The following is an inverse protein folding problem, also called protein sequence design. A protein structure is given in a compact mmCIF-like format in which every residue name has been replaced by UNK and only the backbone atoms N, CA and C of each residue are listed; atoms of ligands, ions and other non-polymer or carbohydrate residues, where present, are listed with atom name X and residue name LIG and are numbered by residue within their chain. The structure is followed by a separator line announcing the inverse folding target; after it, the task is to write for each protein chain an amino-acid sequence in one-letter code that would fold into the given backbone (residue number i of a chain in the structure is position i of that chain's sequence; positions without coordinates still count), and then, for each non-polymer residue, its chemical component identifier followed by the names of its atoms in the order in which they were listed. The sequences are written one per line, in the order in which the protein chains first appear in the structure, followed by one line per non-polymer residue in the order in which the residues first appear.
data_IF_775146265924
#
_entry.id   IF_775146265924
#
_cell.length_a   1.000
_cell.length_b   1.000
_cell.length_c   1.000
_cell.angle_alpha   90.00
_cell.angle_beta   90.00
_cell.angle_gamma   90.00
#
_symmetry.space_group_name_H-M   'P 1'
#
loop_
_entity.id
_entity.type
_entity.pdbx_description
1 polymer ?
#
# COMPACT_ATOMS: atom_id res chain seq x y z
N UNK A 1 -4.42 9.96 -24.88
CA UNK A 1 -4.33 9.82 -23.56
C UNK A 1 -5.49 9.14 -22.99
N UNK A 2 -5.19 8.83 -21.51
CA UNK A 2 -5.67 7.95 -20.67
C UNK A 2 -5.11 8.21 -19.04
N UNK A 3 -6.30 8.03 -18.22
CA UNK A 3 -6.34 8.21 -16.95
C UNK A 3 -5.40 6.98 -16.55
N UNK A 4 -4.01 7.51 -15.67
CA UNK A 4 -3.04 6.36 -14.73
C UNK A 4 -2.91 6.71 -13.20
N UNK A 5 -2.92 5.73 -12.77
CA UNK A 5 -2.77 6.08 -11.35
C UNK A 5 -1.47 6.65 -10.94
N UNK A 6 -1.04 7.46 -10.63
CA UNK A 6 0.63 7.65 -9.81
C UNK A 6 0.81 7.44 -8.22
N UNK A 7 -0.08 7.24 -7.74
CA UNK A 7 0.04 6.61 -6.57
C UNK A 7 -1.45 5.91 -6.19
N UNK A 8 -1.67 5.26 -5.17
CA UNK A 8 -2.33 4.56 -4.48
C UNK A 8 -1.95 3.68 -3.10
N UNK A 9 -3.01 3.81 -2.47
CA UNK A 9 -3.11 2.44 -1.21
C UNK A 9 -4.10 1.66 -0.72
N UNK A 10 -4.09 1.35 -0.15
CA UNK A 10 -5.14 0.32 0.59
C UNK A 10 -5.63 1.28 1.45
N UNK A 11 -6.67 0.54 2.05
CA UNK A 11 -7.45 1.27 2.77
C UNK A 11 -7.81 -0.05 4.51
N UNK A 12 -7.68 0.02 5.27
CA UNK A 12 -7.86 -0.65 6.51
C UNK A 12 -8.19 0.35 7.59
N UNK A 13 -8.96 -0.38 9.08
CA UNK A 13 -9.18 0.00 10.01
C UNK A 13 -7.91 0.51 10.63
N UNK A 14 -7.91 1.57 10.77
CA UNK A 14 -6.43 2.30 11.86
C UNK A 14 -6.66 2.09 13.13
N UNK A 15 -6.29 1.62 14.20
CA UNK A 15 -5.71 1.95 15.20
C UNK A 15 -5.62 3.10 15.51
N UNK A 16 -6.39 3.86 16.57
CA UNK A 16 -6.07 5.59 16.68
C UNK A 16 -4.67 5.96 16.91
N UNK A 17 -4.04 6.66 16.43
CA UNK A 17 -2.66 7.40 16.74
C UNK A 17 -2.87 8.72 15.97
N UNK A 18 -2.65 9.77 16.62
CA UNK A 18 -2.83 10.08 17.84
C UNK A 18 -4.04 9.73 18.52
N UNK A 19 -5.13 10.13 17.92
CA UNK A 19 -6.40 9.77 18.62
C UNK A 19 -7.62 9.52 17.52
N UNK A 20 -8.96 8.93 17.72
CA UNK A 20 -9.87 8.00 16.87
C UNK A 20 -10.51 9.49 16.68
N UNK A 21 -10.00 10.55 16.95
CA UNK A 21 -10.64 11.90 15.95
C UNK A 21 -9.61 12.78 15.76
N UNK A 22 -9.65 13.55 14.76
CA UNK A 22 -9.10 15.04 14.16
C UNK A 22 -9.92 16.31 14.38
N UNK A 23 -9.50 17.19 14.98
CA UNK A 23 -10.48 18.38 14.32
C UNK A 23 -9.50 19.33 14.00
N UNK A 24 -9.07 20.40 13.07
CA UNK A 24 -8.68 21.60 12.87
C UNK A 24 -6.96 21.25 12.50
N UNK A 25 -6.84 20.34 11.36
CA UNK A 25 -5.64 19.70 11.24
C UNK A 25 -5.97 19.59 9.52
N UNK A 26 -4.37 20.09 8.83
CA UNK A 26 -4.14 19.62 7.52
C UNK A 26 -3.33 18.20 7.48
N UNK A 27 -3.80 17.16 6.89
CA UNK A 27 -2.64 16.58 6.82
C UNK A 27 -2.21 16.56 5.70
N UNK A 28 -0.83 16.27 5.14
CA UNK A 28 0.01 16.52 3.56
C UNK A 28 1.18 14.96 3.40
N UNK A 29 0.98 15.14 2.03
CA UNK A 29 1.18 14.12 1.60
C UNK A 29 2.17 14.50 0.08
N UNK A 30 3.71 14.37 0.38
CA UNK A 30 4.29 14.29 -0.70
C UNK A 30 4.60 12.94 -1.59
N UNK A 31 4.04 13.14 -3.26
CA UNK A 31 3.25 11.69 -3.69
C UNK A 31 4.84 12.02 -5.41
N UNK A 32 5.62 10.80 -5.33
CA UNK A 32 6.28 10.86 -6.57
C UNK A 32 5.97 10.92 -7.74
N UNK A 33 6.24 11.43 -8.23
CA UNK A 33 5.45 12.00 -9.66
C UNK A 33 6.13 10.70 -11.04
N UNK A 34 6.01 9.58 -11.36
CA UNK A 34 6.82 8.85 -12.00
C UNK A 34 7.02 9.93 -13.70
N UNK A 35 5.80 9.76 -14.62
CA UNK A 35 5.65 10.49 -15.68
C UNK A 35 4.34 11.99 -15.77
N UNK A 36 4.75 12.61 -16.56
CA UNK A 36 4.22 13.59 -16.47
C UNK A 36 2.65 13.77 -17.46
N UNK A 37 1.53 14.61 -16.56
CA UNK A 37 0.10 14.61 -17.46
C UNK A 37 -0.17 15.94 -17.14
N UNK A 38 -1.37 16.42 -17.94
CA UNK A 38 -2.02 17.91 -17.97
C UNK A 38 -3.04 18.07 -17.16
N UNK A 39 -3.84 16.98 -16.82
CA UNK A 39 -4.84 16.78 -15.17
C UNK A 39 -4.64 16.06 -14.28
N UNK A 40 -4.75 16.36 -13.26
CA UNK A 40 -5.33 15.45 -11.56
C UNK A 40 -6.78 15.19 -11.24
N UNK A 41 -7.35 13.78 -11.07
CA UNK A 41 -8.08 13.41 -10.08
C UNK A 41 -7.69 13.09 -9.30
N UNK A 42 -8.14 13.19 -7.59
CA UNK A 42 -7.90 12.15 -6.44
C UNK A 42 -9.19 11.40 -5.82
N UNK A 43 -8.83 10.35 -5.74
CA UNK A 43 -9.85 9.03 -5.20
C UNK A 43 -9.61 9.40 -3.65
N UNK A 44 -10.86 9.93 -2.86
CA UNK A 44 -10.94 9.75 -1.36
C UNK A 44 -11.82 8.48 -0.92
N UNK A 45 -11.55 7.90 0.04
CA UNK A 45 -12.30 6.89 0.78
C UNK A 45 -12.35 6.69 2.10
N UNK A 46 -13.69 5.93 2.62
CA UNK A 46 -13.73 6.09 4.04
C UNK A 46 -14.08 4.61 4.16
N UNK A 47 -13.47 3.72 3.25
CA UNK A 47 -13.96 1.96 3.29
C UNK A 47 -13.93 1.91 4.68
N UNK A 48 -13.03 1.57 5.15
CA UNK A 48 -13.35 1.10 6.13
C UNK A 48 -14.13 2.17 7.90
N UNK A 49 -14.36 3.32 7.33
CA UNK A 49 -15.01 3.88 8.53
C UNK A 49 -16.16 3.66 8.72
N UNK A 50 -16.24 3.54 9.74
CA UNK A 50 -18.16 3.59 10.16
C UNK A 50 -18.58 5.22 10.82
N UNK A 51 -18.00 6.41 10.39
CA UNK A 51 -18.88 7.33 10.40
C UNK A 51 -18.77 7.81 9.17
N UNK A 52 -19.84 8.94 8.97
CA UNK A 52 -19.63 10.15 7.57
C UNK A 52 -17.88 11.03 8.49
N UNK A 53 -17.40 11.06 7.04
CA UNK A 53 -15.83 12.02 6.79
C UNK A 53 -16.11 13.14 6.10
N UNK A 54 -16.30 14.39 6.77
CA UNK A 54 -16.35 15.63 6.75
C UNK A 54 -14.84 15.98 6.12
N UNK A 55 -14.52 16.76 4.54
CA UNK A 55 -13.70 17.09 4.23
C UNK A 55 -13.73 18.11 3.69
N UNK A 56 -12.88 19.46 4.35
CA UNK A 56 -13.29 20.95 4.54
C UNK A 56 -12.94 21.33 2.96
N UNK A 57 -11.44 20.88 2.33
CA UNK A 57 -10.79 20.92 1.73
C UNK A 57 -9.86 20.39 1.16
N UNK A 58 -9.29 19.53 -0.16
CA UNK A 58 -7.80 18.96 -0.37
C UNK A 58 -7.43 20.57 -1.49
N UNK A 59 -6.11 20.51 -1.19
CA UNK A 59 -5.59 21.56 -2.13
C UNK A 59 -4.23 20.80 -2.35
N UNK A 60 -3.80 20.68 -3.90
CA UNK A 60 -2.64 19.99 -4.48
C UNK A 60 -1.67 21.49 -4.74
N UNK A 61 -0.34 21.19 -4.75
CA UNK A 61 0.82 21.49 -5.04
C UNK A 61 2.03 20.96 -6.17
N UNK A 62 2.78 21.27 -6.48
CA UNK A 62 4.34 20.99 -6.61
C UNK A 62 5.56 20.71 -5.86
N UNK A 63 6.25 19.95 -5.12
CA UNK A 63 7.53 20.02 -4.91
C UNK A 63 8.68 19.19 -5.14
N UNK A 64 9.72 20.10 -4.55
CA UNK A 64 10.76 19.19 -4.99
C UNK A 64 11.34 17.52 -4.31
N UNK A 65 10.73 17.41 -3.10
CA UNK A 65 11.34 16.80 -2.33
C UNK A 65 9.55 15.58 -1.71
N UNK A 66 10.77 14.64 -0.64
CA UNK A 66 9.64 14.36 0.68
C UNK A 66 9.78 14.77 1.64
N UNK A 67 9.51 16.32 1.32
CA UNK A 67 9.23 17.25 3.02
C UNK A 67 7.71 17.77 2.68
N UNK A 68 7.87 18.62 3.58
CA UNK A 68 6.40 19.00 3.89
C UNK A 68 6.34 20.36 3.11
N UNK A 69 7.62 20.95 1.94
CA UNK A 69 7.88 21.88 1.28
C UNK A 69 6.81 21.98 -0.02
N UNK A 70 6.06 23.12 -0.58
CA UNK A 70 5.03 23.04 -1.67
C UNK A 70 5.45 24.22 -2.44
N UNK A 71 5.74 24.39 -3.55
CA UNK A 71 5.90 25.66 -4.25
C UNK A 71 4.33 26.23 -4.29
N UNK A 72 4.41 27.62 -4.62
CA UNK A 72 3.38 28.24 -4.85
C UNK A 72 2.46 28.09 -6.05
N UNK A 73 1.62 28.83 -6.37
CA UNK A 73 0.32 28.16 -7.29
C UNK A 73 -0.35 26.88 -7.40
N UNK A 74 -0.13 26.25 -6.28
CA UNK A 74 -1.29 24.97 -6.12
C UNK A 74 -2.79 25.64 -6.37
N UNK A 75 -3.36 24.15 -6.38
CA UNK A 75 -4.99 24.46 -6.81
C UNK A 75 -5.95 23.57 -5.97
N UNK A 76 -7.14 24.08 -5.34
CA UNK A 76 -8.13 23.60 -5.07
C UNK A 76 -8.75 22.38 -5.25
N UNK A 77 -8.96 21.35 -5.20
CA UNK A 77 -9.43 20.40 -5.61
C UNK A 77 -11.05 20.63 -5.38
N UNK A 78 -11.77 20.07 -6.49
CA UNK A 78 -13.32 19.71 -6.34
C UNK A 78 -13.99 18.67 -6.30
N UNK A 79 -14.82 18.40 -6.00
CA UNK A 79 -16.01 17.47 -6.00
C UNK A 79 -17.62 18.16 -6.07
N UNK A 80 -17.75 17.70 -7.33
CA UNK A 80 -19.21 18.13 -8.01
C UNK A 80 -19.09 19.47 -7.69
N UNK A 81 -18.41 20.30 -8.33
CA UNK A 81 -17.96 21.83 -8.10
C UNK A 81 -17.88 22.08 -6.78
N UNK A 82 -17.77 21.30 -5.53
CA UNK A 82 -17.63 22.07 -4.37
C UNK A 82 -16.31 21.34 -3.47
N UNK A 83 -15.67 22.43 -3.04
CA UNK A 83 -14.52 22.43 -2.24
C UNK A 83 -14.76 20.66 -1.22
N UNK A 84 -15.41 21.49 -0.33
CA UNK A 84 -16.28 20.54 0.35
C UNK A 84 -16.87 19.15 0.25
N UNK A 85 -16.31 18.48 0.55
CA UNK A 85 -17.14 17.25 0.65
C UNK A 85 -17.29 16.11 1.79
N UNK A 86 -18.40 14.99 1.77
CA UNK A 86 -18.96 13.84 2.72
C UNK A 86 -18.60 12.86 2.38
N UNK A 87 -17.62 12.01 2.76
CA UNK A 87 -17.69 10.79 2.63
C UNK A 87 -18.43 9.68 3.09
N UNK A 88 -19.45 8.92 3.11
CA UNK A 88 -20.05 8.08 3.70
C UNK A 88 -19.37 7.18 4.16
N UNK A 89 -19.66 6.70 5.28
CA UNK A 89 -19.53 5.44 6.02
C UNK A 89 -19.12 4.54 4.99
N UNK A 90 -17.85 3.77 4.68
CA UNK A 90 -17.65 2.62 3.63
C UNK A 90 -17.93 3.20 2.49
N UNK A 91 -18.39 4.38 2.33
CA UNK A 91 -18.32 5.11 0.90
C UNK A 91 -16.65 5.81 0.40
N UNK A 92 -16.70 6.14 -1.17
CA UNK A 92 -15.66 6.69 -1.66
C UNK A 92 -16.46 7.67 -2.64
N UNK A 93 -15.27 8.78 -2.83
CA UNK A 93 -15.54 9.83 -3.72
C UNK A 93 -14.41 10.07 -4.45
N UNK A 94 -14.49 10.93 -5.97
CA UNK A 94 -13.47 11.00 -6.91
C UNK A 94 -13.93 12.44 -6.90
N UNK A 95 -12.92 12.83 -7.38
CA UNK A 95 -12.84 14.75 -7.37
C UNK A 95 -13.08 15.12 -8.88
N UNK A 96 -13.31 15.99 -9.29
CA UNK A 96 -13.82 16.50 -10.73
C UNK A 96 -12.42 16.64 -10.94
N UNK A 97 -12.02 16.42 -12.54
CA UNK A 97 -11.16 16.85 -13.23
C UNK A 97 -10.04 17.90 -13.18
N UNK A 98 -9.30 18.16 -12.51
CA UNK A 98 -8.50 19.39 -12.23
C UNK A 98 -7.34 19.14 -13.45
N UNK A 99 -6.86 20.55 -13.89
CA UNK A 99 -6.31 21.00 -15.09
C UNK A 99 -5.21 21.51 -13.98
N UNK A 100 -4.01 20.76 -14.45
CA UNK A 100 -2.91 20.34 -13.23
C UNK A 100 -1.43 19.91 -14.19
N UNK A 101 -0.61 20.86 -14.54
CA UNK A 101 0.73 20.07 -15.37
C UNK A 101 1.39 19.28 -13.93
N UNK A 102 1.62 18.26 -14.83
CA UNK A 102 2.85 17.46 -13.36
C UNK A 102 4.10 17.05 -14.36
N UNK A 103 4.75 17.24 -13.61
CA UNK A 103 6.25 16.85 -14.84
C UNK A 103 6.69 15.56 -13.67
N UNK A 104 7.60 15.02 -14.50
CA UNK A 104 7.97 13.26 -14.26
C UNK A 104 9.28 14.14 -12.70
N UNK A 105 9.57 13.20 -11.89
CA UNK A 105 10.36 13.36 -10.60
C UNK A 105 10.55 14.66 -9.83
N UNK A 106 8.78 14.80 -9.52
CA UNK A 106 9.00 15.63 -8.99
C UNK A 106 7.67 15.75 -7.99
N UNK A 107 7.29 15.93 -7.19
CA UNK A 107 6.60 15.15 -6.12
C UNK A 107 5.04 15.90 -6.39
N UNK A 108 3.97 15.67 -6.48
CA UNK A 108 2.31 16.07 -6.13
C UNK A 108 2.10 16.46 -4.77
N UNK A 109 2.22 17.47 -3.61
CA UNK A 109 1.97 17.60 -2.56
C UNK A 109 0.35 17.68 -2.62
N UNK A 110 -0.27 16.74 -1.60
CA UNK A 110 -1.30 16.68 -1.64
C UNK A 110 -2.08 16.99 -0.16
N UNK A 111 -2.52 18.23 0.41
CA UNK A 111 -2.89 19.06 1.62
C UNK A 111 -4.77 18.63 1.66
N UNK A 112 -4.83 17.67 2.67
CA UNK A 112 -6.21 17.40 3.11
C UNK A 112 -6.28 18.27 4.78
N UNK A 113 -7.44 19.35 4.38
CA UNK A 113 -7.72 19.77 5.43
C UNK A 113 -9.31 19.41 6.32
N UNK A 114 -8.83 18.99 7.40
CA UNK A 114 -10.33 18.68 8.27
C UNK A 114 -10.08 19.58 9.27
N UNK A 115 -11.85 20.44 9.38
CA UNK A 115 -12.16 21.65 10.14
C UNK A 115 -12.85 21.47 11.24
N UNK A 116 -13.79 19.96 11.13
CA UNK A 116 -14.81 19.81 12.50
C UNK A 116 -14.08 18.10 12.65
N UNK A 117 -14.83 18.05 13.71
CA UNK A 117 -13.99 16.74 14.33
C UNK A 117 -14.37 15.56 13.00
N UNK A 118 -13.42 15.24 12.84
CA UNK A 118 -13.30 13.67 11.71
C UNK A 118 -12.94 12.44 12.82
N UNK A 119 -13.56 11.57 12.23
CA UNK A 119 -13.21 10.09 12.48
C UNK A 119 -12.23 9.24 11.77
N UNK A 120 -10.85 9.21 12.20
CA UNK A 120 -9.69 9.12 11.86
C UNK A 120 -9.28 7.96 11.42
N UNK A 121 -10.52 6.49 11.74
CA UNK A 121 -10.37 5.23 11.55
C UNK A 121 -9.97 4.31 9.76
N UNK A 122 -9.97 4.94 9.02
CA UNK A 122 -9.98 4.63 7.62
C UNK A 122 -8.40 5.36 6.87
N UNK A 123 -7.78 4.52 6.77
CA UNK A 123 -6.25 4.92 6.62
C UNK A 123 -5.53 3.70 6.44
N UNK A 124 -3.93 3.35 6.07
CA UNK A 124 -2.81 2.74 6.10
C UNK A 124 -1.80 3.32 6.65
N UNK A 125 -0.87 1.67 7.43
CA UNK A 125 -0.02 2.63 7.43
C UNK A 125 1.53 2.16 6.50
N UNK A 126 2.04 2.49 5.74
CA UNK A 126 2.89 2.72 4.57
C UNK A 126 4.34 3.36 4.94
N UNK A 127 4.89 2.58 4.79
CA UNK A 127 6.81 2.75 4.84
C UNK A 127 7.46 2.27 3.48
N UNK A 128 8.65 3.54 3.22
CA UNK A 128 9.43 3.55 2.30
C UNK A 128 10.24 4.51 1.62
N UNK A 129 11.02 5.00 0.93
CA UNK A 129 12.02 5.98 0.32
C UNK A 129 11.16 6.92 -0.25
N UNK A 130 9.87 6.58 -0.70
CA UNK A 130 9.12 7.22 -1.54
C UNK A 130 8.01 7.73 -0.61
N UNK A 131 7.77 6.74 0.86
CA UNK A 131 6.52 7.18 1.55
C UNK A 131 6.75 8.00 2.57
N UNK A 132 5.92 8.92 2.91
CA UNK A 132 5.92 9.46 3.56
C UNK A 132 4.28 10.73 3.77
N UNK A 133 4.18 11.04 5.19
CA UNK A 133 3.02 12.26 5.47
C UNK A 133 3.18 13.12 6.75
N UNK A 134 2.95 14.19 6.78
CA UNK A 134 2.79 15.09 8.28
C UNK A 134 1.27 15.41 8.27
N UNK A 135 1.40 15.79 9.78
CA UNK A 135 0.05 16.65 9.96
C UNK A 135 0.67 18.08 10.56
N UNK A 136 -0.38 19.36 10.70
CA UNK A 136 -0.14 19.88 11.88
C UNK A 136 -1.74 20.58 11.99
N UNK A 137 -1.91 21.16 13.34
CA UNK A 137 -2.76 21.86 13.80
C UNK A 137 -3.13 23.03 12.60
N UNK A 138 -4.32 23.48 12.54
CA UNK A 138 -5.05 24.75 11.22
C UNK A 138 -5.13 24.31 9.93
N UNK A 139 -5.65 24.92 9.46
CA UNK A 139 -5.34 25.03 7.90
C UNK A 139 -4.40 25.86 7.55
N UNK A 140 -3.61 24.79 6.65
CA UNK A 140 -1.92 25.10 6.08
C UNK A 140 -2.00 24.33 4.72
N UNK A 141 -3.43 24.56 4.29
CA UNK A 141 -3.27 23.75 3.15
C UNK A 141 -2.45 24.59 2.01
N UNK A 142 -2.46 25.69 1.70
CA UNK A 142 -1.45 26.73 0.90
C UNK A 142 -0.20 26.94 1.71
N UNK A 143 0.13 26.91 2.94
CA UNK A 143 1.46 27.38 3.79
C UNK A 143 2.79 26.81 2.56
N UNK A 144 3.83 26.88 2.34
CA UNK A 144 5.04 26.91 1.35
C UNK A 144 5.08 25.45 2.43
N UNK A 145 5.65 26.06 4.09
CA UNK A 145 5.97 24.70 5.07
C UNK A 145 4.88 24.80 5.70
N UNK A 146 4.54 23.56 6.40
CA UNK A 146 3.56 23.46 7.58
C UNK A 146 4.52 24.16 8.98
N UNK A 147 3.86 24.83 9.70
CA UNK A 147 4.57 25.52 10.78
C UNK A 147 5.20 24.27 11.84
N UNK A 148 6.29 24.37 11.67
CA UNK A 148 7.47 23.73 12.38
C UNK A 148 7.07 23.37 14.25
N UNK A 149 6.21 24.62 14.60
CA UNK A 149 5.92 23.99 16.15
C UNK A 149 4.36 22.87 16.02
N UNK A 150 3.67 23.05 15.33
CA UNK A 150 2.22 21.95 15.39
C UNK A 150 2.52 20.94 13.99
N UNK A 151 3.48 20.80 13.33
CA UNK A 151 3.62 19.68 12.71
C UNK A 151 4.26 18.52 13.30
N UNK A 152 3.81 16.97 12.53
CA UNK A 152 4.15 15.70 13.01
C UNK A 152 4.63 15.65 11.63
N UNK A 153 6.09 14.12 11.49
CA UNK A 153 6.01 13.04 10.27
C UNK A 153 5.13 11.95 10.85
N UNK A 154 4.13 11.35 10.09
CA UNK A 154 3.70 10.38 9.92
C UNK A 154 4.14 9.31 9.06
N UNK A 155 3.75 8.18 8.96
CA UNK A 155 3.66 6.62 8.07
C UNK A 155 1.96 6.73 7.92
N UNK A 156 1.08 7.31 8.54
CA UNK A 156 -0.43 7.35 8.59
C UNK A 156 -0.73 7.99 7.36
N UNK A 157 -1.48 7.48 6.42
CA UNK A 157 -2.14 8.14 5.12
C UNK A 157 -3.53 7.93 5.44
N UNK A 158 -4.11 8.70 5.85
CA UNK A 158 -6.04 8.63 6.20
C UNK A 158 -6.68 9.20 4.68
N UNK A 159 -7.66 8.69 4.59
CA UNK A 159 -8.58 8.86 3.38
C UNK A 159 -8.24 8.73 1.77
N UNK A 160 -7.06 9.34 1.19
CA UNK A 160 -6.67 9.12 0.26
C UNK A 160 -6.09 7.66 -0.29
N UNK A 161 -6.55 7.21 -1.23
CA UNK A 161 -6.38 5.69 -1.57
C UNK A 161 -5.99 5.27 -3.16
N UNK A 162 -6.21 6.92 -4.16
CA UNK A 162 -5.58 7.18 -5.22
C UNK A 162 -5.64 8.62 -5.85
N UNK A 163 -4.61 8.64 -6.72
CA UNK A 163 -4.14 10.03 -7.83
C UNK A 163 -3.69 9.54 -8.77
N UNK A 164 -4.71 9.86 -9.68
CA UNK A 164 -4.41 9.64 -11.61
C UNK A 164 -4.18 10.84 -12.06
N UNK A 165 -3.45 10.69 -13.07
CA UNK A 165 -3.06 11.58 -14.01
C UNK A 165 -3.67 11.44 -15.34
N UNK A 166 -3.89 12.50 -16.46
CA UNK A 166 -4.53 11.99 -17.82
C UNK A 166 -2.66 12.35 -18.42
N UNK A 167 -2.84 11.07 -18.88
CA UNK A 167 -1.44 11.18 -19.49
C UNK A 167 -0.97 10.40 -21.18
N UNK A 168 -0.23 10.45 -21.45
CA UNK A 168 -0.12 9.48 -22.81
C UNK A 168 -0.30 8.11 -22.67
N UNK A 169 -0.55 7.08 -23.65
CA UNK A 169 -0.99 5.88 -23.59
C UNK A 169 -0.21 5.00 -23.62
N UNK A 170 1.27 5.20 -23.83
CA UNK A 170 2.04 4.03 -23.31
C UNK A 170 2.46 3.67 -22.04
N UNK A 171 1.83 4.86 -20.68
CA UNK A 171 2.43 5.21 -19.65
C UNK A 171 1.06 4.00 -18.93
N UNK A 172 1.56 3.32 -17.66
CA UNK A 172 0.80 2.20 -17.58
C UNK A 172 1.48 2.09 -15.62
N UNK A 173 0.36 1.84 -15.29
CA UNK A 173 0.38 1.08 -13.78
C UNK A 173 1.17 -0.36 -13.34
N UNK A 174 1.69 -0.50 -12.13
CA UNK A 174 2.23 -2.17 -11.77
C UNK A 174 1.67 -1.90 -10.33
N UNK A 175 0.45 -2.76 -9.92
CA UNK A 175 -0.04 -2.93 -8.94
C UNK A 175 0.71 -3.67 -7.87
N UNK A 176 1.18 -3.48 -6.39
CA UNK A 176 1.64 -4.50 -5.83
C UNK A 176 0.65 -4.65 -4.80
N UNK A 177 -0.01 -6.04 -4.57
CA UNK A 177 -0.75 -6.60 -3.95
C UNK A 177 -0.27 -7.28 -2.84
N UNK A 178 -0.41 -7.31 -1.25
CA UNK A 178 -0.39 -7.73 -0.15
C UNK A 178 -0.20 -7.32 1.54
N UNK A 179 0.74 -8.12 2.03
CA UNK A 179 0.42 -7.65 3.64
C UNK A 179 1.38 -6.44 3.95
N UNK A 180 2.07 -6.73 5.24
CA UNK A 180 2.76 -5.98 5.86
C UNK A 180 4.23 -5.82 4.74
N UNK A 181 4.93 -7.19 4.70
CA UNK A 181 5.87 -6.98 3.67
C UNK A 181 5.83 -6.00 2.11
N UNK A 182 4.47 -5.73 1.64
CA UNK A 182 4.02 -5.14 0.49
C UNK A 182 3.57 -3.56 1.04
N UNK A 183 3.60 -3.50 2.55
CA UNK A 183 3.17 -2.39 2.67
C UNK A 183 4.55 -1.02 3.24
N UNK A 184 5.43 -1.71 3.45
CA UNK A 184 6.82 -1.53 3.82
C UNK A 184 7.67 -1.25 1.82
N UNK A 185 8.77 -1.08 2.30
CA UNK A 185 9.63 -0.59 1.24
C UNK A 185 10.15 -0.65 -0.27
N UNK A 186 9.43 -2.02 -0.26
CA UNK A 186 10.32 -2.89 -1.49
C UNK A 186 9.71 -2.50 -2.69
N UNK A 187 8.01 -2.08 -3.07
CA UNK A 187 7.68 -1.04 -3.75
C UNK A 187 8.35 0.06 -4.39
N UNK A 188 8.66 0.66 -2.93
CA UNK A 188 9.39 2.36 -3.64
C UNK A 188 10.66 1.67 -4.24
N UNK A 189 11.37 0.89 -3.68
CA UNK A 189 12.39 0.38 -4.16
C UNK A 189 12.68 -0.11 -5.52
N UNK A 190 11.39 -0.69 -5.97
CA UNK A 190 10.90 -1.35 -7.88
C UNK A 190 11.08 0.50 -8.17
N UNK A 191 9.74 1.20 -7.92
CA UNK A 191 9.80 2.45 -8.60
C UNK A 191 11.29 3.33 -8.54
N UNK A 192 12.10 3.10 -7.27
CA UNK A 192 13.51 3.85 -7.96
C UNK A 192 14.39 2.93 -8.66
N UNK A 193 14.28 2.04 -8.92
CA UNK A 193 15.08 0.87 -9.86
C UNK A 193 14.98 1.13 -11.40
N UNK A 194 13.39 1.30 -11.47
CA UNK A 194 12.90 1.91 -12.55
C UNK A 194 13.45 2.50 -13.45
N UNK A 195 13.04 4.10 -12.42
CA UNK A 195 14.50 5.04 -12.93
C UNK A 195 15.68 4.82 -13.33
N UNK A 196 16.46 4.31 -11.97
CA UNK A 196 18.11 3.63 -12.46
C UNK A 196 17.83 2.89 -13.78
N UNK A 197 17.02 2.20 -14.30
CA UNK A 197 16.78 1.65 -15.49
C UNK A 197 16.17 2.86 -16.68
N UNK A 198 16.19 3.79 -16.78
CA UNK A 198 15.13 4.84 -17.87
C UNK A 198 14.00 4.32 -18.41
N UNK A 199 13.15 3.48 -17.31
CA UNK A 199 12.36 3.40 -17.35
C UNK A 199 11.42 4.10 -16.93
N UNK A 200 10.13 4.91 -17.83
CA UNK A 200 9.91 6.45 -17.36
C UNK A 200 8.66 6.20 -17.46
N UNK A 201 7.79 5.28 -18.15
CA UNK A 201 6.35 5.00 -18.58
C UNK A 201 5.37 3.99 -17.36
N UNK A 202 6.42 4.04 -16.59
CA UNK A 202 5.47 3.05 -15.17
C UNK A 202 5.30 3.68 -14.08
N UNK A 203 4.27 3.58 -12.90
CA UNK A 203 3.68 3.75 -11.52
C UNK A 203 3.76 2.68 -10.75
N UNK A 204 4.22 2.53 -9.90
CA UNK A 204 4.10 1.60 -8.86
C UNK A 204 3.05 1.75 -8.12
N UNK A 205 2.10 0.93 -7.88
CA UNK A 205 0.97 1.44 -6.47
C UNK A 205 0.72 0.14 -6.04
N UNK A 206 1.05 0.52 -4.23
CA UNK A 206 0.79 0.01 -3.46
C UNK A 206 -0.54 -0.40 -2.87
N UNK A 207 -1.45 -1.76 -3.23
CA UNK A 207 -2.40 -2.21 -1.89
C UNK A 207 -2.28 -3.01 -1.11
N UNK A 208 -1.46 -2.72 0.20
CA UNK A 208 -1.26 -3.73 0.84
C UNK A 208 -1.24 -2.91 2.41
N UNK A 209 -2.10 -4.28 3.16
CA UNK A 209 -2.44 -3.78 4.14
C UNK A 209 -1.58 -4.97 5.35
N UNK A 210 -0.66 -3.88 6.16
CA UNK A 210 -0.31 -5.03 7.05
C UNK A 210 -0.72 -5.85 8.40
N UNK A 211 -0.52 -6.65 8.57
CA UNK A 211 -1.28 -8.44 8.90
C UNK A 211 -2.04 -9.20 8.26
N UNK A 212 -3.01 -8.45 7.53
CA UNK A 212 -3.97 -8.66 6.44
C UNK A 212 -3.48 -10.65 5.71
N UNK A 213 -4.33 -11.10 5.70
CA UNK A 213 -4.11 -12.74 5.53
C UNK A 213 -5.36 -12.56 4.17
N UNK A 214 -5.10 -14.08 3.41
CA UNK A 214 -6.19 -14.38 2.20
C UNK A 214 -7.47 -14.77 2.39
N UNK A 215 -7.76 -15.28 3.67
CA UNK A 215 -8.75 -16.45 3.82
C UNK A 215 -9.62 -15.72 4.72
N UNK A 216 -8.81 -14.79 6.02
CA UNK A 216 -9.64 -15.01 6.85
C UNK A 216 -9.39 -12.83 7.55
N UNK A 217 -10.35 -12.41 8.25
CA UNK A 217 -10.19 -11.21 9.26
C UNK A 217 -10.94 -11.29 10.48
N UNK A 218 -10.10 -10.29 11.09
CA UNK A 218 -10.44 -10.51 12.35
C UNK A 218 -11.88 -9.28 12.85
N UNK A 219 -12.54 -9.79 13.67
CA UNK A 219 -13.95 -9.04 14.21
C UNK A 219 -13.42 -8.79 15.93
N UNK A 220 -12.39 -8.93 16.03
CA UNK A 220 -12.28 -8.18 17.30
C UNK A 220 -11.54 -6.57 17.27
N UNK A 221 -11.77 -6.06 18.20
CA UNK A 221 -11.09 -4.69 18.59
C UNK A 221 -9.58 -4.29 18.12
N UNK A 222 -8.70 -5.74 18.69
CA UNK A 222 -7.23 -5.79 18.70
C UNK A 222 -6.73 -5.67 17.66
N UNK A 223 -7.33 -6.65 16.32
CA UNK A 223 -7.17 -6.77 15.50
C UNK A 223 -7.58 -6.79 14.32
N UNK A 224 -8.52 -5.36 14.04
CA UNK A 224 -9.41 -4.40 12.94
C UNK A 224 -8.55 -3.81 12.49
N UNK A 225 -7.01 -3.43 12.95
CA UNK A 225 -6.34 -2.73 11.71
C UNK A 225 -5.88 -3.59 10.49
N UNK A 226 -5.49 -5.01 11.34
CA UNK A 226 -5.29 -5.94 9.71
C UNK A 226 -6.35 -5.75 8.75
N UNK A 227 -7.49 -5.10 9.01
CA UNK A 227 -8.33 -5.06 7.67
C UNK A 227 -9.04 -6.05 7.15
N UNK A 228 -9.69 -6.10 6.43
CA UNK A 228 -10.76 -7.00 5.28
C UNK A 228 -9.87 -8.14 4.92
N UNK A 229 -9.94 -9.29 4.98
CA UNK A 229 -9.17 -10.77 4.23
C UNK A 229 -9.58 -9.99 3.18
N UNK A 230 -8.06 -10.67 2.41
CA UNK A 230 -7.54 -10.37 0.95
C UNK A 230 -8.87 -10.69 -0.35
N UNK A 231 -9.32 -11.50 0.09
CA UNK A 231 -10.22 -11.83 -1.10
C UNK A 231 -11.58 -10.95 -1.03
N UNK A 232 -11.74 -10.13 0.37
CA UNK A 232 -12.80 -9.10 0.05
C UNK A 232 -12.54 -7.84 -0.39
N UNK A 233 -11.37 -7.76 -0.08
CA UNK A 233 -10.58 -6.45 -0.61
C UNK A 233 -9.65 -6.20 -1.75
N UNK A 234 -9.14 -7.64 -2.39
CA UNK A 234 -8.78 -7.32 -3.97
C UNK A 234 -9.38 -6.66 -5.11
N UNK A 235 -10.63 -7.25 -5.28
CA UNK A 235 -11.80 -6.56 -6.46
C UNK A 235 -11.74 -5.26 -6.14
N UNK A 236 -11.96 -4.53 -4.91
CA UNK A 236 -11.73 -3.42 -4.76
C UNK A 236 -11.03 -2.53 -4.69
N UNK A 237 -9.72 -2.76 -4.57
CA UNK A 237 -8.41 -2.46 -4.45
C UNK A 237 -7.94 -2.19 -5.72
N UNK A 238 -8.05 -3.41 -6.45
CA UNK A 238 -7.62 -3.63 -8.13
C UNK A 238 -8.00 -2.56 -9.12
N UNK A 239 -9.23 -2.76 -9.04
CA UNK A 239 -10.44 -2.50 -9.96
C UNK A 239 -9.98 -0.63 -10.20
N UNK A 240 -9.92 -0.26 -8.97
CA UNK A 240 -9.77 1.40 -8.79
C UNK A 240 -8.50 2.03 -9.38
N UNK A 241 -7.80 0.85 -9.50
CA UNK A 241 -6.27 1.38 -9.90
C UNK A 241 -6.34 1.39 -11.44
N UNK A 242 -6.29 3.06 -11.99
CA UNK A 242 -6.46 3.54 -13.41
C UNK A 242 -5.61 3.37 -14.33
N UNK A 243 -5.50 2.57 -15.35
CA UNK A 243 -4.20 2.15 -16.36
C UNK A 243 -3.25 1.29 -15.97
N UNK A 244 -3.54 -0.18 -14.90
CA UNK A 244 -3.07 -0.90 -14.28
C UNK A 244 -3.04 -1.91 -15.27
N UNK A 245 -1.74 -2.42 -15.48
CA UNK A 245 -1.40 -3.02 -16.71
C UNK A 245 -0.51 -5.01 -15.84
N UNK A 246 0.18 -4.30 -14.98
CA UNK A 246 0.30 -5.81 -14.17
C UNK A 246 0.22 -5.64 -12.65
N UNK A 247 0.32 -6.88 -11.85
CA UNK A 247 -0.21 -7.25 -10.71
C UNK A 247 1.05 -8.17 -10.39
N UNK A 248 1.14 -7.93 -9.48
CA UNK A 248 2.40 -8.26 -8.13
C UNK A 248 1.60 -8.56 -6.79
N UNK A 249 1.26 -9.79 -6.66
CA UNK A 249 0.99 -10.74 -5.47
C UNK A 249 1.51 -10.97 -4.40
N UNK A 250 2.24 -10.35 -3.19
CA UNK A 250 2.83 -10.93 -2.49
C UNK A 250 2.17 -11.00 -1.26
N UNK A 251 1.15 -12.29 -0.91
CA UNK A 251 0.70 -12.35 0.20
C UNK A 251 0.24 -13.82 1.03
N UNK A 252 -0.08 -14.32 2.15
CA UNK A 252 -0.19 -15.47 2.83
C UNK A 252 0.24 -15.95 3.77
N UNK A 253 1.21 -15.41 4.44
CA UNK A 253 2.30 -15.02 5.23
C UNK A 253 1.52 -15.01 6.66
N UNK A 254 0.60 -14.43 6.55
CA UNK A 254 -0.47 -14.33 7.85
C UNK A 254 -1.14 -15.07 8.04
N UNK A 255 -1.66 -15.67 6.97
CA UNK A 255 -2.33 -17.22 7.49
C UNK A 255 -1.80 -18.22 7.92
N UNK A 256 -0.78 -18.06 7.76
CA UNK A 256 0.22 -19.42 8.29
C UNK A 256 0.92 -18.97 9.46
N UNK A 257 1.10 -17.44 10.18
CA UNK A 257 2.23 -17.40 10.98
C UNK A 257 0.83 -17.06 12.44
N UNK A 258 -0.07 -16.26 12.25
CA UNK A 258 -0.72 -15.74 12.58
C UNK A 258 -1.89 -16.99 14.00
N UNK A 259 -2.59 -18.21 13.70
CA UNK A 259 -2.51 -18.73 14.51
C UNK A 259 -1.60 -19.68 15.06
N UNK A 260 -2.35 -19.19 16.92
CA UNK A 260 -1.44 -19.87 18.08
C UNK A 260 -2.02 -20.46 19.05
N UNK A 261 -3.63 -20.92 18.77
CA UNK A 261 -4.06 -21.17 19.76
C UNK A 261 -4.94 -20.63 20.57
N UNK A 262 -6.46 -21.21 20.91
CA UNK A 262 -6.91 -20.47 22.02
C UNK A 262 -6.65 -19.89 23.39
N UNK A 263 -5.44 -21.11 24.25
CA UNK A 263 -4.68 -20.97 25.27
C UNK A 263 -3.42 -19.55 24.94
N UNK A 264 -3.36 -19.52 23.99
CA UNK A 264 -2.45 -18.07 23.74
C UNK A 264 -2.92 -16.81 23.72
N UNK A 265 -3.91 -17.01 22.38
CA UNK A 265 -4.78 -15.86 22.21
C UNK A 265 -6.48 -16.57 21.63
N UNK A 266 -7.64 -16.16 22.19
CA UNK A 266 -8.63 -16.53 21.91
C UNK A 266 -8.66 -16.59 20.40
N UNK A 267 -7.94 -15.44 19.76
CA UNK A 267 -8.63 -14.55 18.30
C UNK A 267 -7.76 -15.07 17.26
N UNK A 268 -7.13 -15.85 17.93
CA UNK A 268 -6.37 -16.76 16.91
C UNK A 268 -5.92 -18.47 16.90
N UNK A 269 -7.02 -18.99 17.03
CA UNK A 269 -7.40 -20.34 17.49
C UNK A 269 -6.34 -21.37 16.30
N UNK A 270 -5.81 -22.15 16.82
CA UNK A 270 -5.27 -23.16 15.28
C UNK A 270 -6.15 -23.36 14.53
N UNK A 271 -7.48 -23.63 14.73
CA UNK A 271 -8.93 -24.24 13.95
C UNK A 271 -8.69 -23.08 12.59
N UNK A 272 -8.29 -21.67 12.36
CA UNK A 272 -7.79 -20.94 11.53
C UNK A 272 -6.72 -21.03 10.75
N UNK A 273 -5.77 -22.38 11.22
CA UNK A 273 -4.79 -22.59 10.58
C UNK A 273 -5.55 -23.13 9.07
N UNK A 274 -4.33 -22.82 7.88
CA UNK A 274 -5.06 -22.53 6.25
C UNK A 274 -3.97 -24.21 6.24
N UNK A 275 -5.00 -25.50 5.34
CA UNK A 275 -4.89 -25.89 4.47
C UNK A 275 -3.71 -25.70 3.41
N UNK A 276 -2.91 -26.13 2.50
CA UNK A 276 -2.53 -26.01 1.30
C UNK A 276 -3.29 -25.72 0.42
N UNK A 277 -4.28 -26.31 0.37
CA UNK A 277 -5.28 -26.31 -0.46
C UNK A 277 -5.83 -24.78 -0.20
N UNK A 278 -6.30 -24.80 0.80
CA UNK A 278 -7.20 -23.03 1.07
C UNK A 278 -5.95 -22.27 0.45
N UNK A 279 -4.88 -21.94 0.79
CA UNK A 279 -3.78 -21.06 0.23
C UNK A 279 -3.78 -21.01 -1.17
N UNK A 280 -3.52 -22.00 -1.64
CA UNK A 280 -3.52 -22.55 -3.33
C UNK A 280 -5.01 -22.39 -4.05
N UNK A 281 -5.86 -22.23 -3.31
CA UNK A 281 -7.99 -21.50 -3.58
C UNK A 281 -7.52 -20.27 -3.83
N UNK A 282 -7.05 -19.74 -2.33
CA UNK A 282 -7.26 -17.96 -2.65
C UNK A 282 -6.45 -17.29 -3.29
N UNK A 283 -5.25 -17.87 -3.77
CA UNK A 283 -4.27 -17.38 -4.52
C UNK A 283 -4.81 -17.52 -6.53
N UNK A 284 -5.62 -19.19 -6.04
CA UNK A 284 -6.39 -18.51 -7.21
C UNK A 284 -7.74 -17.81 -7.49
N UNK A 285 -7.83 -17.84 -6.39
CA UNK A 285 -8.96 -16.63 -6.75
C UNK A 285 -8.67 -15.31 -7.14
N UNK A 286 -7.64 -14.60 -6.72
CA UNK A 286 -6.97 -13.82 -7.08
C UNK A 286 -6.47 -13.98 -8.49
N UNK A 287 -6.00 -14.54 -8.91
CA UNK A 287 -5.66 -14.76 -10.74
C UNK A 287 -7.01 -15.13 -11.47
N UNK A 288 -7.89 -15.52 -11.01
CA UNK A 288 -9.42 -15.53 -11.82
C UNK A 288 -9.81 -13.96 -11.75
N UNK A 289 -9.33 -13.39 -11.14
CA UNK A 289 -10.35 -11.85 -10.62
C UNK A 289 -9.56 -11.07 -11.49
N UNK A 290 -7.94 -11.23 -11.03
CA UNK A 290 -6.79 -10.66 -12.16
C UNK A 290 -7.09 -10.63 -13.71
N UNK A 291 -7.20 -12.11 -13.86
CA UNK A 291 -7.64 -12.40 -15.67
C UNK A 291 -8.94 -11.69 -15.90
N UNK A 292 -9.53 -11.66 -15.17
CA UNK A 292 -11.05 -11.13 -15.34
C UNK A 292 -10.73 -9.34 -15.96
N UNK A 293 -9.76 -8.89 -15.39
CA UNK A 293 -9.27 -7.46 -15.34
C UNK A 293 -8.38 -7.39 -16.38
N UNK A 294 -8.17 -8.21 -17.04
CA UNK A 294 -6.76 -8.13 -18.01
C UNK A 294 -5.69 -8.39 -17.75
N UNK A 295 -5.17 -8.58 -16.44
CA UNK A 295 -3.95 -7.83 -15.47
C UNK A 295 -2.99 -8.83 -16.19
N UNK A 296 -1.63 -8.51 -16.27
CA UNK A 296 -0.47 -9.83 -16.29
C UNK A 296 -0.60 -10.10 -14.85
N UNK A 297 -0.45 -11.14 -14.45
CA UNK A 297 0.03 -11.45 -13.10
C UNK A 297 1.02 -12.16 -13.08
N UNK A 298 1.96 -11.51 -11.68
CA UNK A 298 3.11 -12.39 -11.05
C UNK A 298 2.71 -12.63 -9.22
N UNK A 299 3.27 -13.87 -9.26
CA UNK A 299 3.09 -14.24 -7.44
C UNK A 299 4.45 -14.33 -7.18
N UNK A 300 4.54 -13.46 -5.51
CA UNK A 300 5.75 -13.22 -5.37
C UNK A 300 6.22 -14.32 -4.12
N UNK A 301 6.92 -15.13 -3.69
CA UNK A 301 7.29 -16.37 -3.01
C UNK A 301 6.98 -15.78 -1.57
N UNK A 302 6.64 -16.44 -0.37
CA UNK A 302 6.69 -16.38 1.17
C UNK A 302 8.01 -16.37 1.15
N UNK A 303 8.62 -14.94 2.55
CA UNK A 303 9.68 -14.70 2.71
C UNK A 303 10.38 -15.93 3.90
N UNK A 304 11.71 -15.76 4.36
CA UNK A 304 11.58 -17.03 5.23
C UNK A 304 11.53 -16.73 7.08
N UNK A 305 10.96 -17.39 7.63
CA UNK A 305 10.21 -16.81 8.88
C UNK A 305 10.72 -18.37 10.04
N UNK A 306 12.59 -18.27 9.72
CA UNK A 306 12.92 -18.97 10.60
C UNK A 306 13.07 -18.60 12.00
N UNK A 307 13.32 -18.46 13.11
CA UNK A 307 13.05 -18.15 14.46
C UNK A 307 11.97 -16.78 14.66
N UNK A 308 10.91 -16.70 13.42
CA UNK A 308 9.69 -15.58 13.78
C UNK A 308 9.34 -16.60 15.72
N UNK A 309 8.66 -15.42 16.25
CA UNK A 309 7.82 -15.81 17.78
C UNK A 309 7.12 -16.74 16.93
N UNK A 310 6.50 -17.07 16.40
CA UNK A 310 5.53 -18.04 16.24
C UNK A 310 5.80 -19.08 15.63
N UNK A 311 7.50 -19.13 14.89
CA UNK A 311 8.06 -20.49 14.35
C UNK A 311 7.63 -21.49 15.00
N UNK A 312 7.46 -22.80 13.81
CA UNK A 312 6.90 -23.97 13.82
C UNK A 312 7.50 -24.99 12.91
N UNK A 313 7.90 -26.33 12.80
CA UNK A 313 8.45 -26.54 11.51
C UNK A 313 7.54 -26.96 10.69
N UNK A 314 6.00 -27.39 11.26
CA UNK A 314 4.98 -27.36 10.13
C UNK A 314 4.26 -26.54 9.57
N UNK A 315 4.28 -25.08 10.07
CA UNK A 315 4.80 -24.09 9.68
C UNK A 315 5.80 -23.87 8.43
N UNK A 316 6.75 -24.19 8.54
CA UNK A 316 7.73 -23.58 7.48
C UNK A 316 7.31 -24.87 6.58
N UNK A 317 6.95 -25.81 6.63
CA UNK A 317 6.68 -27.26 5.85
C UNK A 317 5.36 -26.43 4.80
N UNK A 318 4.26 -25.96 5.26
CA UNK A 318 3.29 -25.19 4.80
C UNK A 318 3.69 -23.93 3.89
N UNK A 319 4.64 -23.09 4.80
CA UNK A 319 4.98 -22.26 3.40
C UNK A 319 5.93 -22.53 2.64
N UNK A 320 7.25 -23.73 2.56
CA UNK A 320 8.28 -24.32 1.46
C UNK A 320 6.73 -24.52 0.54
N UNK A 321 6.30 -25.47 0.82
CA UNK A 321 5.06 -26.41 -0.25
C UNK A 321 4.11 -25.04 -0.95
N UNK A 322 3.57 -24.01 -0.36
CA UNK A 322 3.23 -22.93 -0.52
C UNK A 322 3.71 -22.56 -1.70
N UNK A 323 5.01 -22.28 -1.35
CA UNK A 323 6.26 -21.49 -2.19
C UNK A 323 6.49 -22.79 -3.67
N UNK A 324 6.83 -23.57 -3.07
CA UNK A 324 6.33 -24.54 -4.52
C UNK A 324 5.53 -24.55 -5.42
N UNK A 325 4.37 -24.45 -4.99
CA UNK A 325 3.07 -24.29 -5.90
C UNK A 325 2.78 -22.09 -6.55
N UNK A 326 3.53 -21.60 -5.74
CA UNK A 326 3.86 -20.18 -6.28
C UNK A 326 5.06 -19.99 -7.63
N UNK A 327 5.90 -21.13 -7.66
CA UNK A 327 7.19 -20.75 -8.28
C UNK A 327 6.84 -21.93 -9.82
N UNK A 328 5.20 -22.49 -9.49
CA UNK A 328 5.35 -22.94 -10.99
C UNK A 328 4.09 -22.54 -11.32
N UNK A 329 3.92 -20.94 -10.83
CA UNK A 329 3.42 -19.56 -11.84
C UNK A 329 3.95 -18.45 -12.49
N UNK A 330 3.94 -17.78 -13.37
CA UNK A 330 4.38 -16.27 -13.46
C UNK A 330 5.04 -15.86 -11.72
N UNK A 331 6.40 -15.74 -11.98
CA UNK A 331 6.58 -15.38 -10.00
C UNK A 331 7.71 -14.29 -10.58
N UNK A 332 7.60 -14.11 -8.84
CA UNK A 332 9.20 -13.55 -8.45
C UNK A 332 9.71 -14.36 -7.17
N UNK A 333 10.45 -14.65 -7.04
CA UNK A 333 11.52 -15.63 -6.32
C UNK A 333 12.03 -15.09 -4.89
N UNK A 334 11.06 -14.10 -4.04
CA UNK A 334 11.75 -13.26 -2.97
C UNK A 334 12.71 -14.26 -2.02
N UNK A 335 11.73 -15.34 -1.51
CA UNK A 335 12.11 -16.24 -0.93
C UNK A 335 13.75 -16.62 -1.02
N UNK A 336 14.41 -16.61 -1.95
CA UNK A 336 15.60 -17.03 -2.72
C UNK A 336 16.20 -15.96 -2.68
N UNK A 337 15.93 -15.23 -3.30
CA UNK A 337 16.80 -13.39 -3.26
C UNK A 337 17.12 -12.82 -1.74
N UNK A 338 16.54 -13.12 -0.66
CA UNK A 338 17.22 -12.72 0.29
C UNK A 338 16.97 -13.84 1.34
N UNK A 339 16.73 -14.74 1.21
CA UNK A 339 16.96 -16.57 2.02
C UNK A 339 17.95 -17.29 1.64
N UNK A 340 18.48 -18.20 2.38
CA UNK A 340 19.12 -19.43 1.95
C UNK A 340 19.26 -20.51 2.95
N UNK A 341 19.42 -21.87 2.35
CA UNK A 341 18.94 -22.64 3.52
C UNK A 341 20.34 -23.45 4.00
N UNK A 342 20.19 -23.09 5.66
CA UNK A 342 21.24 -23.58 6.24
C UNK A 342 20.67 -24.82 7.79
N UNK A 343 21.51 -25.58 7.49
CA UNK A 343 20.83 -27.39 8.17
C UNK A 343 19.24 -27.69 7.57
N UNK A 344 18.72 -27.09 6.36
CA UNK A 344 17.36 -27.45 5.70
C UNK A 344 16.35 -26.90 5.84
N UNK A 345 16.97 -25.28 6.75
CA UNK A 345 15.74 -24.65 6.89
C UNK A 345 16.07 -23.32 5.85
N UNK A 346 15.12 -22.55 5.68
CA UNK A 346 15.40 -21.53 5.35
C UNK A 346 15.37 -20.00 6.01
N UNK A 347 16.10 -19.25 6.33
CA UNK A 347 17.18 -18.44 7.00
C UNK A 347 17.15 -17.27 5.91
N UNK A 348 17.22 -15.82 6.57
CA UNK A 348 17.60 -14.62 5.92
C UNK A 348 19.17 -14.80 5.91
N UNK A 349 19.51 -14.42 4.35
CA UNK A 349 20.55 -14.14 4.32
C UNK A 349 21.30 -12.90 5.12
N UNK A 350 22.76 -12.73 5.74
CA UNK A 350 23.28 -11.87 6.38
C UNK A 350 22.85 -10.31 5.83
N UNK A 351 22.42 -9.53 6.60
CA UNK A 351 21.79 -8.33 6.18
C UNK A 351 20.58 -8.14 5.67
N UNK A 352 19.93 -9.30 6.05
CA UNK A 352 18.46 -9.07 5.29
C UNK A 352 17.44 -9.42 6.37
N UNK A 353 17.87 -9.99 7.57
CA UNK A 353 16.72 -9.01 8.23
C UNK A 353 16.55 -8.23 9.46
N UNK A 354 15.00 -7.81 9.35
CA UNK A 354 15.16 -6.32 10.07
C UNK A 354 15.65 -6.64 11.55
N UNK A 355 15.60 -8.04 12.47
CA UNK A 355 15.87 -8.25 13.32
C UNK A 355 14.53 -8.97 13.93
N UNK A 356 13.70 -8.90 13.70
CA UNK A 356 12.15 -9.58 14.14
C UNK A 356 12.26 -11.07 13.66
N UNK A 357 12.87 -11.40 12.29
CA UNK A 357 12.96 -12.94 12.09
C UNK A 357 11.54 -13.12 11.05
N UNK A 358 10.83 -12.08 10.62
CA UNK A 358 9.39 -11.88 9.62
C UNK A 358 10.18 -10.99 8.55
N UNK A 359 9.90 -9.50 8.93
CA UNK A 359 10.25 -8.66 8.23
C UNK A 359 12.06 -8.03 7.47
N UNK A 360 11.98 -7.79 6.22
CA UNK A 360 13.11 -7.89 5.25
C UNK A 360 13.80 -6.62 5.69
N UNK A 361 15.03 -6.60 6.09
CA UNK A 361 15.79 -5.56 6.13
C UNK A 361 15.23 -4.22 5.12
N UNK A 362 16.26 -3.34 5.32
CA UNK A 362 15.87 -2.22 4.49
C UNK A 362 16.69 -2.46 2.90
N UNK A 363 17.73 -3.32 3.17
CA UNK A 363 18.92 -3.74 2.02
C UNK A 363 17.95 -5.13 1.70
N UNK A 364 17.46 -5.54 2.37
CA UNK A 364 16.77 -6.60 1.65
C UNK A 364 15.14 -6.25 0.69
N UNK A 365 14.60 -5.71 1.12
CA UNK A 365 13.39 -4.41 0.44
C UNK A 365 13.95 -4.32 -0.98
N UNK A 366 14.91 -3.48 -0.78
CA UNK A 366 16.03 -3.28 -2.17
C UNK A 366 16.10 -4.29 -2.78
N UNK A 367 16.80 -5.33 -2.27
CA UNK A 367 17.17 -6.24 -3.52
C UNK A 367 15.73 -7.12 -4.08
N UNK A 368 14.53 -6.86 -3.24
CA UNK A 368 13.65 -7.35 -3.47
C UNK A 368 12.88 -6.61 -4.70
N UNK A 369 12.90 -5.50 -4.71
CA UNK A 369 12.67 -3.84 -5.72
C UNK A 369 13.24 -4.40 -7.00
N UNK A 370 14.52 -4.48 -6.86
CA UNK A 370 15.36 -4.91 -7.98
C UNK A 370 15.23 -5.82 -8.66
N UNK A 371 14.91 -6.72 -7.96
CA UNK A 371 14.79 -8.52 -8.14
C UNK A 371 13.27 -8.28 -9.62
N UNK A 372 11.83 -7.63 -8.74
CA UNK A 372 10.76 -7.36 -9.35
C UNK A 372 11.29 -6.51 -10.19
N UNK A 373 11.96 -5.25 -10.68
CA UNK A 373 12.18 -5.18 -12.22
C UNK A 373 12.73 -5.88 -12.91
N UNK A 374 14.29 -6.52 -12.59
CA UNK A 374 14.90 -7.37 -13.32
C UNK A 374 13.91 -8.70 -13.98
N UNK A 375 13.23 -9.00 -13.08
CA UNK A 375 11.75 -10.24 -13.53
C UNK A 375 10.92 -9.95 -14.61
N UNK A 376 10.26 -8.50 -14.20
CA UNK A 376 8.91 -8.14 -15.53
C UNK A 376 10.34 -7.28 -16.47
N UNK A 377 11.42 -6.97 -16.62
CA UNK A 377 11.50 -6.17 -17.70
C UNK A 377 13.08 -6.30 -18.57
N UNK A 378 13.61 -7.53 -17.72
CA UNK A 378 15.17 -8.05 -17.90
C UNK A 378 16.36 -7.18 -17.75
N UNK A 379 16.10 -6.22 -17.02
CA UNK A 379 16.74 -4.79 -16.47
C UNK A 379 17.40 -5.05 -14.98
#
# INVERSE_FOLDING_TARGET
MKWVSIYGNAQSMVMPHPAVYAKDVTLRYPLFIPFGGDKVRIRLENFCGREDVEIESVYISLGDSLSDFQKPNGKYVSFNNCQKVIIKAGGSVVSDELSFVTNPNLYLIVSIYLKEYTNMTSGVNIIGPLSKGYFAYGDQSEFATLDINTSTKTNWVHFLTNVDILTNDNNYAIVCFGDSITSQDWPDYMMLRLRECDINNVSVIRKAVSGTRILREYDCITYQSYGLKGEKRFVHEVMNVSGAKTLIIQHGINDIIHPVGEEVNIFRPMSDMPTFEDLKSGINYYLSEAQKLGLNTYVGTLVPIYNWRTYAKFREDLKNEFNQYLLSLPHIDFNNEIGEVVDGEYHFKVNCDSGDHLHPSKYAYKLMGELAVKTLFNK
#
